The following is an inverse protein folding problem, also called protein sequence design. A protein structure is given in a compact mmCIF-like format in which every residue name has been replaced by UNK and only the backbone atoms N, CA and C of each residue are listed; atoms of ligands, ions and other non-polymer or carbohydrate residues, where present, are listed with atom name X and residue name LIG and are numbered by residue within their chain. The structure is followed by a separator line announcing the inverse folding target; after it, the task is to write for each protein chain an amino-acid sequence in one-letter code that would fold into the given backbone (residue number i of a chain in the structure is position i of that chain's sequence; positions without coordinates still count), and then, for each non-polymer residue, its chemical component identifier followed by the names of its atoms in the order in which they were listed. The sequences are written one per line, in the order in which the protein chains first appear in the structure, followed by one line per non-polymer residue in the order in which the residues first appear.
data_IF_187721957420
#
_entry.id   IF_187721957420
#
_cell.length_a   1.000
_cell.length_b   1.000
_cell.length_c   1.000
_cell.angle_alpha   90.00
_cell.angle_beta   90.00
_cell.angle_gamma   90.00
#
_symmetry.space_group_name_H-M   'P 1'
#
loop_
_entity.id
_entity.type
_entity.pdbx_description
1 polymer ?
#
# COMPACT_ATOMS: atom_id res chain seq x y z
N UNK A 1 63.15 -2.67 -7.43
CA UNK A 1 62.28 -4.18 -6.35
C UNK A 1 62.29 -4.70 -6.64
N UNK A 2 62.52 -6.26 -5.87
CA UNK A 2 63.24 -7.02 -5.99
C UNK A 2 61.90 -8.27 -6.29
N UNK A 3 61.75 -9.08 -7.45
CA UNK A 3 61.22 -9.57 -8.12
C UNK A 3 60.18 -10.23 -6.71
N UNK A 4 60.39 -10.85 -5.85
CA UNK A 4 60.01 -11.84 -4.85
C UNK A 4 59.07 -10.64 -4.09
N UNK A 5 59.11 -9.73 -3.73
CA UNK A 5 58.18 -8.57 -3.04
C UNK A 5 57.23 -8.30 -4.34
N UNK A 6 57.13 -8.35 -5.48
CA UNK A 6 56.04 -7.93 -6.44
C UNK A 6 55.27 -9.59 -6.47
N UNK A 7 56.14 -10.74 -6.26
CA UNK A 7 55.05 -11.99 -6.11
C UNK A 7 54.52 -12.14 -4.97
N UNK A 8 54.99 -11.57 -3.59
CA UNK A 8 54.51 -11.58 -2.43
C UNK A 8 53.28 -11.00 -2.54
N UNK A 9 53.20 -9.35 -2.82
CA UNK A 9 52.10 -8.52 -3.09
C UNK A 9 51.54 -9.06 -4.27
N UNK A 10 51.60 -9.99 -5.38
CA UNK A 10 50.35 -10.75 -6.13
C UNK A 10 49.68 -11.61 -5.52
N UNK A 11 50.12 -12.67 -4.85
CA UNK A 11 49.94 -13.55 -3.83
C UNK A 11 48.76 -13.24 -2.53
N UNK A 12 49.17 -12.13 -1.99
CA UNK A 12 48.74 -11.31 -1.19
C UNK A 12 47.40 -11.08 -1.79
N UNK A 13 47.32 -10.11 -2.64
CA UNK A 13 45.75 -9.44 -3.66
C UNK A 13 44.75 -10.39 -4.05
N UNK A 14 45.52 -11.84 -4.85
CA UNK A 14 44.73 -12.91 -5.06
C UNK A 14 44.24 -13.64 -3.68
N UNK A 15 44.67 -13.93 -3.20
CA UNK A 15 44.40 -14.25 -1.47
C UNK A 15 43.17 -13.40 -0.53
N UNK A 16 43.37 -12.22 -0.70
CA UNK A 16 41.98 -11.29 -0.35
C UNK A 16 41.03 -11.38 -1.38
N UNK A 17 41.63 -11.11 -2.56
CA UNK A 17 40.21 -11.67 -3.64
C UNK A 17 38.95 -12.63 -3.29
N UNK A 18 40.32 -13.73 -3.07
CA UNK A 18 39.54 -15.38 -3.37
C UNK A 18 38.80 -15.30 -1.74
N UNK A 19 39.13 -14.48 -0.58
CA UNK A 19 38.09 -14.78 0.31
C UNK A 19 37.12 -13.66 0.49
N UNK A 20 36.99 -12.66 -0.62
CA UNK A 20 35.99 -12.08 -0.91
C UNK A 20 34.86 -12.74 -2.00
N UNK A 21 35.38 -13.34 -2.41
CA UNK A 21 34.50 -14.21 -3.40
C UNK A 21 34.16 -15.07 -2.51
N UNK A 22 34.93 -16.20 -1.26
CA UNK A 22 34.84 -17.18 -0.87
C UNK A 22 33.68 -16.45 0.48
N UNK A 23 33.70 -15.18 0.90
CA UNK A 23 32.78 -14.57 1.54
C UNK A 23 31.41 -14.29 0.86
N UNK A 24 31.03 -13.77 -0.27
CA UNK A 24 29.94 -13.53 -1.32
C UNK A 24 29.64 -14.79 -1.38
N UNK A 25 30.06 -16.18 -1.95
CA UNK A 25 29.23 -17.09 -1.86
C UNK A 25 28.65 -17.74 -0.79
N UNK A 26 29.65 -17.46 0.22
CA UNK A 26 28.40 -18.34 1.88
C UNK A 26 27.44 -16.96 2.18
N UNK A 27 27.71 -15.87 1.93
CA UNK A 27 26.70 -14.78 1.80
C UNK A 27 25.33 -15.36 1.02
N UNK A 28 25.55 -15.52 -0.12
CA UNK A 28 24.42 -15.95 -0.73
C UNK A 28 24.01 -17.15 -0.35
N UNK A 29 24.60 -17.99 -0.45
CA UNK A 29 24.38 -19.51 -0.37
C UNK A 29 23.44 -19.49 1.37
N UNK A 30 22.92 -18.83 2.18
CA UNK A 30 22.86 -18.62 3.08
C UNK A 30 21.53 -18.28 3.28
N UNK A 31 20.28 -19.11 3.82
CA UNK A 31 19.20 -19.29 3.33
C UNK A 31 18.59 -18.50 4.75
N UNK A 32 19.21 -17.89 5.31
CA UNK A 32 19.04 -16.71 6.52
C UNK A 32 18.69 -15.23 6.03
N UNK A 33 19.71 -15.24 4.90
CA UNK A 33 19.97 -13.80 4.25
C UNK A 33 19.06 -13.81 3.03
N UNK A 34 18.53 -14.74 2.27
CA UNK A 34 17.33 -14.91 1.59
C UNK A 34 16.41 -14.42 1.96
N UNK A 35 15.72 -15.05 3.43
CA UNK A 35 14.86 -15.41 4.03
C UNK A 35 14.58 -13.28 4.55
N UNK A 36 15.35 -13.19 5.17
CA UNK A 36 15.48 -11.51 5.18
C UNK A 36 15.36 -10.69 3.75
N UNK A 37 16.34 -11.15 3.14
CA UNK A 37 15.90 -10.12 1.43
C UNK A 37 14.63 -10.25 1.24
N UNK A 38 13.50 -11.75 0.91
CA UNK A 38 12.27 -11.80 0.84
C UNK A 38 11.41 -11.34 1.42
N UNK A 39 11.67 -11.20 2.94
CA UNK A 39 11.09 -10.42 3.95
C UNK A 39 10.64 -8.62 4.04
N UNK A 40 11.97 -8.37 3.08
CA UNK A 40 11.98 -6.61 2.85
C UNK A 40 11.46 -6.81 1.87
N UNK A 41 11.35 -6.90 0.98
CA UNK A 41 10.51 -7.23 -0.69
C UNK A 41 9.16 -7.64 -0.70
N UNK A 42 8.33 -7.83 0.74
CA UNK A 42 7.13 -7.44 0.62
C UNK A 42 6.33 -6.98 1.64
N UNK A 43 5.30 -5.99 1.01
CA UNK A 43 4.62 -4.65 1.51
C UNK A 43 3.45 -5.48 1.49
N UNK A 44 2.50 -5.34 2.54
CA UNK A 44 1.17 -5.25 2.86
C UNK A 44 0.08 -3.84 3.06
N UNK A 45 0.06 -3.99 1.88
CA UNK A 45 -1.04 -2.53 1.97
C UNK A 45 -2.66 -3.54 2.27
N UNK A 46 -3.32 -2.50 3.63
CA UNK A 46 -4.65 -2.64 3.82
C UNK A 46 -5.64 -2.31 3.14
N UNK A 47 -6.60 -2.96 2.18
CA UNK A 47 -7.61 -1.85 1.88
C UNK A 47 -8.71 -1.44 2.66
N UNK A 48 -9.35 -0.61 2.26
CA UNK A 48 -10.32 -0.19 3.12
C UNK A 48 -11.65 -1.71 3.96
N UNK A 49 -11.48 -1.68 4.96
CA UNK A 49 -12.51 -2.83 5.64
C UNK A 49 -14.26 -2.75 5.33
N UNK A 50 -14.42 -3.51 4.45
CA UNK A 50 -16.06 -3.89 4.58
C UNK A 50 -16.97 -3.33 5.53
N UNK A 51 -17.75 -2.24 5.81
CA UNK A 51 -18.60 -1.59 7.27
C UNK A 51 -19.98 -1.73 7.01
N UNK A 52 -20.55 -2.46 7.50
CA UNK A 52 -22.11 -2.68 7.68
C UNK A 52 -22.77 -1.48 7.37
N UNK A 53 -23.91 -1.51 6.56
CA UNK A 53 -24.44 -0.50 6.43
C UNK A 53 -25.54 0.10 7.56
N UNK A 54 -26.37 1.25 7.04
CA UNK A 54 -27.98 1.69 7.75
C UNK A 54 -28.51 2.03 6.62
N UNK A 55 -29.59 1.34 7.33
CA UNK A 55 -30.85 1.01 6.43
C UNK A 55 -32.48 2.07 7.06
N UNK A 56 -32.75 2.19 6.09
CA UNK A 56 -34.46 3.00 6.63
C UNK A 56 -35.26 1.80 6.86
N UNK A 57 -36.40 2.25 8.10
CA UNK A 57 -37.73 1.32 7.89
C UNK A 57 -38.34 0.69 6.50
N UNK A 58 -37.86 0.99 5.63
CA UNK A 58 -38.34 0.48 4.20
C UNK A 58 -37.48 -0.34 3.47
N UNK A 59 -36.09 -0.63 4.31
CA UNK A 59 -34.54 -1.37 3.19
C UNK A 59 -34.01 -0.72 3.15
N UNK A 60 -34.26 0.85 2.51
CA UNK A 60 -33.49 1.82 1.95
C UNK A 60 -32.32 2.37 2.28
N UNK A 61 -31.01 1.66 1.72
CA UNK A 61 -29.34 2.10 1.91
C UNK A 61 -29.42 3.21 2.35
N UNK A 62 -28.89 3.85 3.60
CA UNK A 62 -28.59 5.23 4.18
C UNK A 62 -27.36 5.87 4.01
N UNK A 63 -26.39 4.28 4.12
CA UNK A 63 -24.94 4.58 4.02
C UNK A 63 -24.54 3.79 3.10
N UNK A 64 -23.53 3.62 2.27
CA UNK A 64 -22.61 2.25 1.09
C UNK A 64 -23.67 2.76 0.01
N UNK A 65 -24.16 4.08 -0.26
CA UNK A 65 -24.74 4.04 -1.60
C UNK A 65 -24.08 4.51 -2.99
N UNK A 66 -22.66 4.92 -3.09
CA UNK A 66 -22.09 4.63 -4.00
C UNK A 66 -20.78 3.90 -4.04
N UNK A 67 -19.99 3.94 -5.17
CA UNK A 67 -18.79 3.08 -5.45
C UNK A 67 -17.58 4.01 -5.94
N UNK A 68 -16.96 4.19 -4.76
CA UNK A 68 -15.43 4.53 -4.70
C UNK A 68 -14.49 3.43 -5.67
N UNK A 69 -13.67 3.85 -6.08
CA UNK A 69 -12.36 2.92 -6.16
C UNK A 69 -11.01 3.00 -5.75
N UNK A 70 -10.17 2.12 -4.90
CA UNK A 70 -9.03 2.03 -4.47
C UNK A 70 -8.06 1.81 -5.63
N UNK A 71 -7.48 2.67 -6.01
CA UNK A 71 -6.29 2.21 -6.83
C UNK A 71 -4.53 1.91 -6.34
N UNK A 72 -3.99 1.19 -6.75
CA UNK A 72 -2.76 1.12 -6.03
C UNK A 72 -1.59 1.99 -7.27
N UNK A 73 -1.60 2.84 -6.47
CA UNK A 73 -0.09 3.99 -7.00
C UNK A 73 1.35 2.59 -6.44
N UNK A 74 1.59 2.38 -7.63
CA UNK A 74 3.16 2.52 -7.60
C UNK A 74 3.90 3.40 -7.88
N UNK A 75 5.16 3.66 -7.03
CA UNK A 75 6.17 5.01 -7.33
C UNK A 75 6.43 5.13 -8.73
N UNK A 76 6.30 6.53 -9.72
CA UNK A 76 6.97 6.71 -10.93
C UNK A 76 6.46 7.72 -11.43
N UNK A 77 7.01 8.78 -12.12
CA UNK A 77 6.30 9.73 -12.73
C UNK A 77 4.92 9.84 -13.36
N UNK A 78 4.70 8.62 -14.34
CA UNK A 78 3.70 8.28 -15.06
C UNK A 78 2.05 8.04 -14.33
N UNK A 79 2.46 7.31 -13.20
CA UNK A 79 1.38 6.81 -12.20
C UNK A 79 0.73 8.01 -11.64
N UNK A 80 1.80 8.60 -11.11
CA UNK A 80 1.04 10.31 -10.66
C UNK A 80 0.33 10.59 -11.41
N UNK A 81 1.14 11.58 -12.48
CA UNK A 81 0.29 11.95 -13.86
C UNK A 81 -1.26 11.42 -13.75
N UNK A 82 -1.01 10.13 -13.91
CA UNK A 82 -2.52 9.35 -14.61
C UNK A 82 -3.65 9.57 -13.79
N UNK A 83 -3.15 8.91 -12.29
CA UNK A 83 -3.95 9.14 -11.29
C UNK A 83 -4.84 10.29 -10.79
N UNK A 84 -3.54 11.70 -10.68
CA UNK A 84 -4.37 12.81 -10.21
C UNK A 84 -5.52 13.54 -11.14
N UNK A 85 -6.26 13.21 -12.03
CA UNK A 85 -7.21 13.91 -12.64
C UNK A 85 -8.37 12.26 -12.30
N UNK A 86 -8.25 12.03 -11.54
CA UNK A 86 -8.96 10.21 -11.39
C UNK A 86 -9.50 10.40 -9.62
N UNK A 87 -8.85 11.70 -9.30
CA UNK A 87 -8.85 11.42 -7.60
C UNK A 87 -9.27 12.91 -7.19
N UNK A 88 -10.31 12.84 -6.00
CA UNK A 88 -10.52 13.92 -5.22
C UNK A 88 -10.00 14.84 -4.60
N UNK A 89 -10.00 15.99 -4.02
CA UNK A 89 -8.71 16.86 -3.29
C UNK A 89 -8.44 16.10 -2.28
N UNK A 90 -8.89 15.06 -1.52
CA UNK A 90 -7.75 14.59 -0.62
C UNK A 90 -7.10 13.84 -1.10
N UNK A 91 -7.40 12.71 -2.31
CA UNK A 91 -6.46 11.81 -2.65
C UNK A 91 -5.20 12.69 -3.87
N UNK A 92 -5.65 13.93 -3.85
CA UNK A 92 -4.51 14.60 -4.73
C UNK A 92 -3.32 15.43 -4.15
N UNK A 93 -3.71 16.07 -2.74
CA UNK A 93 -3.14 15.85 -1.67
C UNK A 93 -2.42 14.61 -0.61
N UNK A 94 -2.75 13.53 -0.83
CA UNK A 94 -2.02 12.25 -0.77
C UNK A 94 -0.79 12.08 -1.91
N UNK A 95 -1.33 12.45 -3.15
CA UNK A 95 -0.27 12.03 -4.28
C UNK A 95 0.74 12.56 -4.26
N UNK A 96 0.56 13.81 -3.94
CA UNK A 96 1.34 15.46 -3.65
C UNK A 96 2.42 15.07 -2.52
N UNK A 97 2.15 14.55 -1.37
CA UNK A 97 2.50 14.40 -0.13
C UNK A 97 3.52 13.18 -0.57
N UNK A 98 2.98 11.94 -1.27
CA UNK A 98 3.61 10.63 -1.72
C UNK A 98 4.81 11.06 -3.03
N UNK A 99 4.64 11.87 -3.91
CA UNK A 99 5.31 11.88 -4.89
C UNK A 99 6.60 11.50 -4.71
N UNK A 100 7.58 11.58 -3.60
CA UNK A 100 8.85 10.99 -2.92
C UNK A 100 8.78 9.46 -2.57
N UNK A 101 7.79 9.17 -2.55
CA UNK A 101 7.28 7.76 -1.60
C UNK A 101 8.69 6.56 -2.65
N UNK A 102 8.98 6.03 -1.71
CA UNK A 102 9.66 4.90 -2.70
C UNK A 102 8.69 3.00 -2.41
N UNK A 103 7.91 3.24 -2.08
CA UNK A 103 6.74 2.11 -1.83
C UNK A 103 5.84 2.56 -2.41
N UNK A 104 5.06 1.23 -2.90
CA UNK A 104 3.86 1.34 -3.53
C UNK A 104 2.58 1.79 -2.53
N UNK A 105 1.51 2.49 -2.68
CA UNK A 105 0.61 2.89 -1.79
C UNK A 105 -0.57 3.03 -2.20
N UNK A 106 -1.90 2.50 -1.66
CA UNK A 106 -3.45 3.01 -1.80
C UNK A 106 -3.95 4.46 -2.11
N UNK A 107 -4.55 4.88 -3.30
CA UNK A 107 -5.10 6.27 -3.12
C UNK A 107 -6.78 5.98 -3.47
N UNK A 108 -7.41 6.39 -3.52
CA UNK A 108 -8.96 6.69 -3.99
C UNK A 108 -9.23 7.35 -5.42
N UNK A 109 -10.02 6.51 -6.03
CA UNK A 109 -10.34 7.15 -7.37
C UNK A 109 -11.72 7.07 -7.52
N UNK A 110 -12.28 7.67 -8.31
CA UNK A 110 -13.44 8.29 -8.96
C UNK A 110 -14.40 6.83 -9.67
N UNK A 111 -13.56 6.82 -10.40
CA UNK A 111 -13.48 6.33 -11.37
C UNK A 111 -12.78 4.69 -11.69
N UNK A 112 -12.84 3.47 -12.26
CA UNK A 112 -12.26 2.67 -12.90
C UNK A 112 -11.21 3.05 -13.67
N UNK A 113 -9.63 2.39 -13.42
CA UNK A 113 -8.62 3.26 -13.92
C UNK A 113 -7.69 2.11 -14.31
N UNK A 114 -8.16 0.82 -14.26
CA UNK A 114 -7.87 -0.64 -14.94
C UNK A 114 -6.98 -0.17 -16.20
N UNK A 115 -8.16 0.51 -17.20
CA UNK A 115 -7.96 0.98 -18.60
C UNK A 115 -6.31 1.79 -18.68
N UNK A 116 -6.13 2.05 -17.73
CA UNK A 116 -4.60 3.18 -17.92
C UNK A 116 -3.18 1.96 -17.53
N UNK A 117 -3.62 0.69 -16.77
CA UNK A 117 -2.98 -0.19 -16.91
C UNK A 117 -2.29 -0.13 -15.24
N UNK A 118 -3.31 0.67 -14.32
CA UNK A 118 -3.06 0.43 -12.93
C UNK A 118 -4.16 -0.10 -12.21
N UNK A 119 -4.10 -1.11 -11.32
CA UNK A 119 -4.63 -2.15 -10.51
C UNK A 119 -5.58 -1.34 -9.93
N UNK A 120 -7.02 -1.43 -9.93
CA UNK A 120 -7.85 -0.88 -9.06
C UNK A 120 -9.02 -2.10 -8.28
N UNK A 121 -9.83 -1.67 -7.37
CA UNK A 121 -10.79 -2.50 -6.51
C UNK A 121 -11.82 -1.23 -6.31
N UNK A 122 -13.39 -2.21 -6.57
CA UNK A 122 -14.24 -1.12 -6.14
C UNK A 122 -14.26 -1.02 -4.38
N UNK A 123 -14.47 -0.05 -4.00
CA UNK A 123 -14.58 0.22 -2.60
C UNK A 123 -16.43 1.19 -2.05
N UNK A 124 -16.93 0.19 -1.36
CA UNK A 124 -17.71 1.23 -0.96
C UNK A 124 -17.59 2.58 -0.67
N UNK A 125 -18.61 3.06 -1.28
CA UNK A 125 -18.69 5.32 -0.46
C UNK A 125 -19.07 4.80 0.23
N UNK A 126 -19.05 5.13 1.31
CA UNK A 126 -19.70 5.40 2.97
C UNK A 126 -20.72 6.65 3.23
N UNK A 127 -20.63 7.77 2.20
CA UNK A 127 -21.61 8.57 2.41
C UNK A 127 -21.91 9.01 0.84
N UNK A 128 -22.97 9.40 0.88
CA UNK A 128 -23.59 10.30 -0.31
C UNK A 128 -23.22 11.65 -0.38
N UNK A 129 -22.90 11.97 -1.48
CA UNK A 129 -23.14 13.75 -1.46
C UNK A 129 -23.91 14.61 -0.74
N UNK A 130 -25.08 13.85 -0.29
CA UNK A 130 -26.41 14.70 0.09
C UNK A 130 -26.49 13.59 1.32
N UNK A 131 -25.66 13.55 1.99
CA UNK A 131 -25.98 12.15 3.24
C UNK A 131 -27.52 12.39 4.32
N UNK A 132 -28.42 12.12 4.86
CA UNK A 132 -29.25 11.47 5.19
C UNK A 132 -29.07 11.68 6.79
N UNK A 133 -29.63 12.63 7.43
CA UNK A 133 -29.58 12.84 8.67
C UNK A 133 -27.83 12.81 9.41
N UNK A 134 -27.12 13.50 8.63
CA UNK A 134 -25.64 13.08 9.21
C UNK A 134 -24.78 13.60 10.51
N UNK A 135 -26.21 14.31 11.12
CA UNK A 135 -25.96 14.24 12.58
C UNK A 135 -25.87 13.01 13.60
N UNK A 136 -27.28 12.67 12.84
CA UNK A 136 -27.68 11.38 13.69
C UNK A 136 -27.08 10.05 13.45
N UNK A 137 -26.50 10.04 11.85
CA UNK A 137 -25.32 9.05 11.45
C UNK A 137 -24.43 8.99 12.15
N UNK A 138 -23.64 10.07 11.74
CA UNK A 138 -22.53 10.56 12.60
C UNK A 138 -21.13 10.21 11.21
N UNK A 139 -20.15 9.76 11.63
CA UNK A 139 -18.96 10.20 10.51
C UNK A 139 -18.16 9.29 11.42
N UNK A 140 -17.22 8.68 10.35
CA UNK A 140 -15.74 7.69 10.15
C UNK A 140 -14.67 8.55 10.09
N UNK A 141 -13.59 7.87 10.47
CA UNK A 141 -12.13 8.47 10.52
C UNK A 141 -11.66 7.73 9.19
N UNK A 142 -10.24 7.74 9.12
CA UNK A 142 -9.70 7.44 7.81
C UNK A 142 -9.14 5.74 7.72
N UNK A 143 -9.06 5.04 8.71
CA UNK A 143 -9.19 4.29 9.25
C UNK A 143 -10.55 3.14 9.05
N UNK A 144 -11.98 3.77 9.27
CA UNK A 144 -13.16 3.51 8.93
C UNK A 144 -13.78 3.16 10.31
N UNK A 145 -13.03 3.86 11.52
CA UNK A 145 -13.58 3.63 13.34
C UNK A 145 -14.60 4.85 12.87
N UNK A 146 -15.96 4.40 13.72
CA UNK A 146 -16.50 5.39 13.91
C UNK A 146 -16.41 6.62 14.92
N UNK A 147 -16.53 7.94 14.70
CA UNK A 147 -16.03 8.61 15.67
C UNK A 147 -17.33 9.48 16.39
N UNK A 148 -18.36 9.79 16.08
CA UNK A 148 -19.82 10.28 16.07
C UNK A 148 -21.00 9.89 15.95
N UNK A 149 -22.30 9.98 16.46
CA UNK A 149 -23.37 9.42 16.48
C UNK A 149 -23.48 7.96 16.04
N UNK A 150 -24.27 7.50 15.47
CA UNK A 150 -24.73 6.37 15.70
C UNK A 150 -23.35 5.12 14.94
N UNK A 151 -22.61 5.86 14.17
CA UNK A 151 -21.46 5.30 13.40
C UNK A 151 -20.43 4.87 14.69
N UNK A 152 -20.10 5.60 15.75
CA UNK A 152 -19.34 5.71 16.95
C UNK A 152 -20.11 4.75 17.56
N UNK A 153 -21.62 4.94 18.02
CA UNK A 153 -22.54 3.78 19.29
C UNK A 153 -22.60 2.17 18.49
N UNK A 154 -22.44 2.13 17.32
CA UNK A 154 -22.31 1.00 16.92
C UNK A 154 -21.13 0.49 16.27
N UNK A 155 -20.06 1.21 16.19
CA UNK A 155 -19.27 0.30 15.79
C UNK A 155 -18.54 -0.71 15.98
N UNK A 156 -18.29 -1.35 16.89
CA UNK A 156 -18.64 -2.90 16.95
C UNK A 156 -18.94 -4.02 16.04
N UNK A 157 -20.23 -3.75 16.18
CA UNK A 157 -21.29 -4.20 15.17
C UNK A 157 -21.04 -3.97 13.60
N UNK A 158 -20.76 -2.44 13.11
CA UNK A 158 -20.46 -2.42 11.95
C UNK A 158 -18.85 -2.73 11.31
N UNK A 159 -18.22 -2.35 11.97
CA UNK A 159 -16.66 -3.16 11.57
C UNK A 159 -16.59 -4.87 11.67
N UNK A 160 -17.63 -5.46 12.08
CA UNK A 160 -17.64 -6.34 11.53
C UNK A 160 -16.43 -7.65 12.59
N UNK A 161 -16.76 -8.65 12.10
CA UNK A 161 -15.17 -9.80 12.44
C UNK A 161 -14.44 -10.20 11.17
N UNK A 162 -14.74 -9.43 10.32
CA UNK A 162 -14.05 -9.66 8.74
C UNK A 162 -12.43 -8.95 8.89
N UNK A 163 -11.63 -10.10 8.80
CA UNK A 163 -10.02 -9.47 8.51
C UNK A 163 -9.87 -8.61 6.95
N UNK A 164 -10.07 -7.32 7.23
CA UNK A 164 -9.80 -6.49 6.55
C UNK A 164 -8.55 -7.49 5.25
N UNK A 165 -9.19 -7.45 4.16
CA UNK A 165 -8.90 -7.33 2.44
C UNK A 165 -7.17 -7.16 2.38
N UNK A 166 -6.09 -7.41 2.78
CA UNK A 166 -4.68 -7.28 2.59
C UNK A 166 -4.10 -7.41 1.26
N UNK A 167 -3.63 -6.61 0.66
CA UNK A 167 -2.86 -6.46 -0.62
C UNK A 167 -1.44 -7.02 -0.70
N UNK A 168 -1.01 -8.56 -0.66
CA UNK A 168 0.50 -8.37 -0.40
C UNK A 168 1.61 -8.01 -1.88
N UNK A 169 2.12 -7.05 -1.75
CA UNK A 169 3.07 -6.67 -2.81
C UNK A 169 4.61 -6.86 -2.57
N UNK A 170 5.08 -7.31 -3.97
CA UNK A 170 6.64 -7.95 -4.03
C UNK A 170 7.34 -6.48 -4.56
N UNK A 171 7.68 -5.90 -3.85
CA UNK A 171 8.79 -5.21 -4.44
C UNK A 171 10.08 -5.06 -4.81
N UNK A 172 11.02 -4.70 -5.71
CA UNK A 172 12.36 -4.74 -5.61
C UNK A 172 13.21 -3.88 -4.93
N UNK A 173 14.40 -3.63 -5.23
CA UNK A 173 15.55 -2.67 -4.41
C UNK A 173 14.62 -1.17 -4.60
N UNK A 174 13.93 -0.98 -6.03
CA UNK A 174 13.71 0.28 -6.16
C UNK A 174 12.39 0.63 -6.03
N UNK A 175 11.72 -0.30 -5.28
CA UNK A 175 10.16 -0.31 -4.55
C UNK A 175 9.17 -0.08 -5.64
N UNK A 176 9.86 -0.65 -6.53
CA UNK A 176 8.70 -1.35 -7.83
C UNK A 176 8.29 -2.17 -8.04
#
# INVERSE_FOLDING_TARGET
MSGRRVLALYVLLVGCFAAVVCRLYWLCSNSVYAARAAAQSVVTLHLPARRGNFYDCKGRLLTGIGTNWTALCVPGEGNYTRLFPCTDADGQALLYQKRNASMPFLVTVDRDVSALGISCWPTAKRYAAAPLAPQLIGTVDGEGHGVSGLEAALDAELSGTGEADSLICFVNAQGK
#
